data_IF_930932976400
#
_entry.id   IF_930932976400
#
_cell.length_a   1.000
_cell.length_b   1.000
_cell.length_c   1.000
_cell.angle_alpha   90.00
_cell.angle_beta   90.00
_cell.angle_gamma   90.00
#
_symmetry.space_group_name_H-M   'P 1'
#
loop_
_entity.id
_entity.type
_entity.pdbx_description
1 polymer ?
#
# COMPACT_ATOMS: atom_id res chain seq x y z
N UNK A 1 -8.41 -2.38 14.45
CA UNK A 1 -7.99 -3.16 13.22
C UNK A 1 -6.90 -2.48 12.21
N UNK A 2 -5.93 -2.28 12.77
CA UNK A 2 -5.16 -0.53 12.31
C UNK A 2 -4.26 -0.76 11.08
N UNK A 3 -3.75 -1.53 10.79
CA UNK A 3 -2.90 -1.94 9.56
C UNK A 3 -2.49 -3.52 9.33
N UNK A 4 -2.77 -3.70 8.20
CA UNK A 4 -2.61 -5.24 7.35
C UNK A 4 -0.90 -5.51 7.74
N UNK A 5 -0.83 -6.84 7.40
CA UNK A 5 0.42 -7.44 7.03
C UNK A 5 0.81 -7.67 5.57
N UNK A 6 1.77 -7.85 5.07
CA UNK A 6 2.21 -8.27 3.35
C UNK A 6 1.20 -9.28 3.25
N UNK A 7 1.11 -10.83 4.31
CA UNK A 7 0.30 -11.84 4.12
C UNK A 7 -1.19 -11.73 3.66
N UNK A 8 -1.89 -10.97 5.17
CA UNK A 8 -2.88 -10.62 4.91
C UNK A 8 -3.61 -9.59 3.72
N UNK A 9 -2.42 -8.46 2.99
CA UNK A 9 -2.65 -8.29 2.19
C UNK A 9 -2.89 -9.42 1.07
N UNK A 10 -1.71 -10.13 0.83
CA UNK A 10 -2.12 -11.03 -0.29
C UNK A 10 -2.95 -12.01 -0.43
N UNK A 11 -3.90 -12.38 0.93
CA UNK A 11 -4.79 -13.57 1.23
C UNK A 11 -6.06 -12.52 0.93
N UNK A 12 -5.82 -11.60 1.52
CA UNK A 12 -7.15 -10.66 1.15
C UNK A 12 -7.62 -10.94 -0.11
N UNK A 13 -6.35 -10.93 -1.17
CA UNK A 13 -6.86 -10.85 -3.03
C UNK A 13 -6.93 -12.14 -3.11
N UNK A 14 -6.13 -12.97 -3.31
CA UNK A 14 -7.33 -13.98 -2.92
C UNK A 14 -8.42 -14.95 -2.88
N UNK A 15 -8.92 -14.41 -1.92
CA UNK A 15 -10.11 -14.10 -1.47
C UNK A 15 -11.24 -13.38 -2.29
N UNK A 16 -10.88 -12.23 -3.21
CA UNK A 16 -11.18 -11.50 -3.92
C UNK A 16 -12.11 -12.49 -4.95
N UNK A 17 -13.12 -12.31 -5.31
CA UNK A 17 -14.22 -13.13 -7.12
C UNK A 17 -12.59 -12.75 -7.63
N UNK A 18 -12.81 -13.85 -8.79
CA UNK A 18 -11.79 -13.08 -10.16
C UNK A 18 -12.60 -12.77 -11.17
N UNK A 19 -11.91 -11.13 -11.62
CA UNK A 19 -12.74 -10.76 -12.53
C UNK A 19 -11.73 -9.67 -13.67
N UNK A 20 -10.73 -10.08 -13.55
CA UNK A 20 -9.26 -9.54 -14.22
C UNK A 20 -8.95 -10.16 -15.06
N UNK A 21 -8.98 -9.92 -16.68
CA UNK A 21 -9.34 -10.01 -17.60
C UNK A 21 -7.96 -9.92 -18.06
N UNK A 22 -6.86 -10.22 -19.33
CA UNK A 22 -5.73 -9.65 -19.75
C UNK A 22 -5.16 -10.60 -20.72
N UNK A 23 -4.85 -10.43 -21.95
CA UNK A 23 -4.41 -11.38 -23.18
C UNK A 23 -5.53 -12.04 -23.49
N UNK A 24 -6.70 -11.85 -23.47
CA UNK A 24 -7.78 -12.59 -23.10
C UNK A 24 -8.57 -13.77 -22.49
N UNK A 25 -7.69 -13.91 -21.57
CA UNK A 25 -7.98 -14.78 -20.48
C UNK A 25 -8.25 -14.18 -18.85
N UNK A 26 -9.04 -14.90 -18.43
CA UNK A 26 -9.43 -14.55 -16.64
C UNK A 26 -8.23 -14.76 -16.07
N UNK A 27 -7.77 -13.88 -15.04
CA UNK A 27 -6.77 -14.15 -14.37
C UNK A 27 -7.38 -14.79 -13.14
N UNK A 28 -7.31 -15.69 -12.49
CA UNK A 28 -8.20 -16.28 -11.38
C UNK A 28 -7.43 -16.36 -10.09
N UNK A 29 -5.78 -16.31 -9.97
CA UNK A 29 -4.84 -15.43 -8.98
C UNK A 29 -4.28 -14.58 -9.07
N UNK A 30 -4.15 -13.62 -9.13
CA UNK A 30 -3.57 -12.03 -9.20
C UNK A 30 -2.62 -12.16 -8.44
N UNK A 31 -2.45 -13.00 -7.40
CA UNK A 31 -0.42 -12.78 -6.34
C UNK A 31 0.34 -13.79 -7.36
N UNK A 32 -0.48 -14.44 -8.17
CA UNK A 32 0.82 -15.68 -8.51
C UNK A 32 0.92 -15.60 -10.46
N UNK A 33 -0.22 -15.13 -10.90
CA UNK A 33 0.10 -14.76 -12.58
C UNK A 33 1.17 -14.05 -12.85
N UNK A 34 1.86 -14.32 -13.87
CA UNK A 34 3.15 -13.59 -14.15
C UNK A 34 2.61 -12.54 -14.38
N UNK A 35 1.69 -11.92 -14.79
CA UNK A 35 1.14 -10.24 -15.79
C UNK A 35 1.18 -9.24 -14.45
N UNK A 36 0.46 -9.86 -13.21
CA UNK A 36 -0.17 -9.07 -11.65
C UNK A 36 1.25 -9.25 -10.53
N UNK A 37 1.59 -10.36 -10.75
CA UNK A 37 2.66 -11.24 -8.91
C UNK A 37 3.55 -10.12 -8.69
N UNK A 38 3.91 -9.61 -9.85
CA UNK A 38 4.74 -8.47 -9.54
C UNK A 38 4.43 -7.12 -9.22
N UNK A 39 3.11 -6.76 -9.60
CA UNK A 39 2.39 -5.24 -9.15
C UNK A 39 2.20 -6.11 -7.77
N UNK A 40 1.80 -7.41 -7.31
CA UNK A 40 1.08 -7.19 -6.17
C UNK A 40 2.63 -7.50 -4.99
N UNK A 41 3.68 -7.60 -4.93
CA UNK A 41 4.62 -7.65 -4.74
C UNK A 41 5.32 -6.89 -4.16
N UNK A 42 5.38 -5.61 -5.41
CA UNK A 42 5.64 -4.02 -5.30
C UNK A 42 4.97 -3.60 -3.99
N UNK A 43 3.60 -4.41 -4.35
CA UNK A 43 2.44 -3.19 -3.30
C UNK A 43 2.96 -3.74 -1.39
N UNK A 44 3.19 -5.25 -1.79
CA UNK A 44 3.18 -5.82 -0.24
C UNK A 44 4.10 -4.86 0.55
N UNK A 45 5.36 -4.87 -0.48
CA UNK A 45 6.36 -4.31 0.37
C UNK A 45 6.23 -2.90 1.64
N UNK A 46 4.70 -2.11 1.14
CA UNK A 46 4.51 -1.30 1.58
C UNK A 46 3.83 -1.69 3.28
N UNK A 47 3.26 -2.95 2.60
CA UNK A 47 2.61 -3.35 4.37
C UNK A 47 3.66 -3.78 5.36
N UNK A 48 4.84 -4.62 4.39
CA UNK A 48 6.06 -5.01 5.14
C UNK A 48 6.24 -3.35 6.43
N UNK A 49 6.62 -2.76 5.20
CA UNK A 49 7.30 -1.18 6.12
C UNK A 49 6.40 -0.16 6.96
N UNK A 50 5.07 -0.93 7.05
CA UNK A 50 4.23 -0.64 8.38
C UNK A 50 4.30 -1.38 9.79
N UNK A 51 5.04 -2.65 9.52
CA UNK A 51 5.73 -3.38 10.60
C UNK A 51 6.85 -3.11 11.06
N UNK A 52 7.96 -2.43 9.78
CA UNK A 52 9.34 -2.47 10.44
C UNK A 52 9.13 -1.44 11.06
N UNK A 53 10.39 -1.83 12.71
CA UNK A 53 10.46 -0.53 13.03
C UNK A 53 11.37 0.78 12.97
N UNK A 54 12.15 0.81 12.14
CA UNK A 54 12.64 1.77 11.32
C UNK A 54 11.80 2.40 10.49
N UNK A 55 11.04 2.06 9.66
CA UNK A 55 10.13 2.31 8.49
C UNK A 55 8.91 3.13 9.11
N UNK A 56 8.12 2.66 10.11
CA UNK A 56 6.66 2.11 10.48
C UNK A 56 6.79 3.95 10.78
N UNK A 57 7.19 4.92 11.58
CA UNK A 57 7.08 6.21 11.74
C UNK A 57 7.18 7.05 10.31
N UNK A 58 7.25 6.39 9.57
CA UNK A 58 7.96 7.49 7.82
C UNK A 58 6.28 6.79 7.31
N UNK A 59 5.81 5.94 7.57
CA UNK A 59 4.73 5.34 6.49
C UNK A 59 3.39 5.28 7.19
N UNK A 60 3.60 5.31 8.61
CA UNK A 60 2.20 5.33 9.53
C UNK A 60 1.92 6.67 9.86
N UNK A 61 0.82 7.33 10.57
CA UNK A 61 0.48 8.34 11.73
C UNK A 61 -0.89 7.80 12.58
N UNK A 62 -0.88 8.25 13.70
CA UNK A 62 -2.46 7.91 14.21
C UNK A 62 -3.69 8.95 13.54
N UNK A 63 -4.60 8.48 13.11
CA UNK A 63 -5.31 9.27 12.58
C UNK A 63 -6.48 10.23 13.87
N UNK A 64 -6.34 11.13 13.53
CA UNK A 64 -7.29 12.25 13.79
C UNK A 64 -8.79 12.25 13.73
N UNK A 65 -9.18 10.95 13.05
CA UNK A 65 -10.48 10.79 13.42
C UNK A 65 -11.07 9.85 13.94
N UNK A 66 -10.25 8.70 14.63
CA UNK A 66 -10.12 7.33 15.14
C UNK A 66 -8.96 6.96 16.68
N UNK A 67 -8.05 7.89 16.43
CA UNK A 67 -7.11 7.36 17.51
C UNK A 67 -5.90 6.07 17.36
N UNK A 68 -6.72 6.07 16.11
CA UNK A 68 -5.96 4.85 15.57
C UNK A 68 -4.71 4.69 14.19
N UNK A 69 -3.29 3.78 14.82
CA UNK A 69 -2.45 3.74 13.59
C UNK A 69 -2.69 3.54 12.39
N UNK A 70 -2.67 4.36 11.30
CA UNK A 70 -3.31 4.01 9.59
C UNK A 70 -2.21 3.93 8.65
N UNK A 71 -2.39 4.02 7.62
CA UNK A 71 -1.24 4.12 6.90
C UNK A 71 -1.43 5.52 6.57
N UNK A 72 -0.19 6.48 6.06
CA UNK A 72 -0.08 7.77 6.16
C UNK A 72 -0.83 8.21 4.58
N UNK A 73 -0.63 7.02 3.78
CA UNK A 73 -1.89 6.96 2.36
C UNK A 73 -3.22 7.23 2.51
N UNK A 74 -3.54 7.38 3.90
CA UNK A 74 -4.64 7.23 3.96
C UNK A 74 -5.32 8.25 5.35
N UNK A 75 -3.99 9.01 5.42
CA UNK A 75 -4.22 10.27 6.23
C UNK A 75 -4.95 12.03 5.20
N UNK A 76 -5.59 11.89 6.23
CA UNK A 76 -6.03 13.59 5.83
C UNK A 76 -4.81 14.50 6.40
N UNK A 77 -4.41 15.54 5.43
CA UNK A 77 -3.08 15.80 5.48
C UNK A 77 -3.66 17.42 5.99
N UNK A 78 -3.37 17.97 7.20
CA UNK A 78 -4.02 19.31 7.80
C UNK A 78 -2.65 19.75 8.13
N UNK A 79 -1.50 19.93 7.66
CA UNK A 79 -0.42 21.27 7.81
C UNK A 79 0.20 20.43 6.66
N UNK A 80 1.21 21.97 6.54
CA UNK A 80 2.26 21.63 5.70
C UNK A 80 2.96 21.02 6.13
N UNK A 81 3.87 20.22 7.23
CA UNK A 81 4.41 19.66 7.75
C UNK A 81 4.13 18.05 7.79
N UNK A 82 2.95 17.80 7.66
CA UNK A 82 2.05 16.37 7.15
C UNK A 82 2.24 16.28 5.87
N UNK A 83 1.82 17.26 5.21
CA UNK A 83 1.90 17.46 3.55
C UNK A 83 3.62 17.11 3.12
N UNK A 84 4.85 17.11 3.77
CA UNK A 84 6.07 17.15 3.25
C UNK A 84 6.44 16.17 3.90
N UNK A 85 6.06 15.13 5.10
CA UNK A 85 6.48 13.78 5.58
C UNK A 85 4.95 12.78 4.33
N UNK A 86 3.99 13.17 3.95
CA UNK A 86 3.39 12.46 3.18
C UNK A 86 4.46 12.30 1.84
N UNK A 87 4.95 13.77 1.16
CA UNK A 87 5.98 13.23 0.25
C UNK A 87 7.53 12.23 0.45
N UNK A 88 7.89 12.69 1.23
CA UNK A 88 9.12 11.74 2.00
C UNK A 88 8.67 10.44 2.18
N UNK A 89 7.30 9.97 2.34
CA UNK A 89 7.02 8.89 2.53
C UNK A 89 6.55 7.88 1.04
N UNK A 90 6.32 9.38 0.35
CA UNK A 90 5.98 8.45 -1.52
C UNK A 90 7.45 7.94 -1.89
N UNK A 91 8.48 8.78 -1.78
CA UNK A 91 10.20 8.63 -2.45
C UNK A 91 10.60 7.78 -1.29
N UNK A 92 10.14 6.79 -0.03
CA UNK A 92 10.44 5.96 0.27
C UNK A 92 10.07 4.98 -0.51
N UNK A 93 8.76 4.90 -0.63
CA UNK A 93 8.36 3.67 -0.87
C UNK A 93 8.55 3.68 -2.43
N UNK A 94 8.70 4.74 -3.18
CA UNK A 94 9.47 4.30 -4.60
C UNK A 94 10.89 3.68 -4.88
N UNK A 95 11.74 3.93 -3.81
CA UNK A 95 12.73 3.50 -3.47
C UNK A 95 12.44 1.90 -3.19
N UNK A 96 11.76 1.27 -2.23
CA UNK A 96 11.62 0.41 -2.18
C UNK A 96 11.05 -0.17 -3.01
N UNK A 97 9.78 -0.14 -3.46
CA UNK A 97 8.95 -1.05 -4.55
C UNK A 97 9.58 -0.74 -6.15
N UNK A 98 10.67 -0.15 -5.89
CA UNK A 98 10.92 0.17 -7.70
C UNK A 98 9.93 0.68 -8.49
N UNK A 99 8.58 0.77 -8.23
CA UNK A 99 7.99 1.63 -9.60
C UNK A 99 6.57 2.85 -8.46
N UNK A 100 6.22 2.88 -9.20
CA UNK A 100 5.22 4.45 -8.76
C UNK A 100 3.60 3.27 -8.13
N UNK A 101 3.21 4.00 -6.32
CA UNK A 101 2.45 2.84 -5.80
C UNK A 101 1.03 3.18 -5.85
N UNK A 102 0.93 3.45 -7.17
CA UNK A 102 -0.70 3.66 -7.98
C UNK A 102 -1.59 3.53 -7.70
N UNK A 103 -1.69 2.17 -6.87
CA UNK A 103 -2.76 1.47 -6.36
C UNK A 103 -3.28 1.71 -4.71
N UNK A 104 -2.13 2.19 -4.41
CA UNK A 104 -1.83 2.99 -2.89
C UNK A 104 -2.33 4.44 -2.57
N UNK A 105 -1.76 4.76 -3.59
CA UNK A 105 -1.92 6.66 -3.70
C UNK A 105 -3.36 6.98 -4.28
N UNK A 106 -4.17 7.85 -3.18
CA UNK A 106 -4.82 8.50 -4.16
C UNK A 106 -4.55 9.88 -4.04
N UNK A 107 -4.38 10.18 -5.41
CA UNK A 107 -3.83 11.28 -5.95
C UNK A 107 -4.54 12.62 -4.49
N UNK A 108 -4.22 12.95 -3.59
CA UNK A 108 -4.64 14.25 -2.53
C UNK A 108 -4.14 15.28 -3.61
N UNK A 109 -4.89 16.05 -3.96
CA UNK A 109 -4.35 17.62 -4.83
C UNK A 109 -4.76 18.44 -3.62
#
# INVERSE_FOLDING_TARGET
MALKTAEEYKQSLREMRPNIHKFGRLIEDVTSDPATKWTVEGHSQIYEAQHDPELKDKVTIISHLTGEPISRYLSIIRSAEEQIDNSKMKRLLFHLSGTCTGGRCAGWT
#
